data_IF_632630973631
#
_entry.id   IF_632630973631
#
_cell.length_a   1.000
_cell.length_b   1.000
_cell.length_c   1.000
_cell.angle_alpha   90.00
_cell.angle_beta   90.00
_cell.angle_gamma   90.00
#
_symmetry.space_group_name_H-M   'P 1'
#
loop_
_entity.id
_entity.type
_entity.pdbx_description
1 polymer ?
#
# COMPACT_ATOMS: atom_id res chain seq x y z
N UNK A 1 -2.21 -3.46 13.19
CA UNK A 1 -2.09 -4.85 13.50
C UNK A 1 -0.40 -5.21 13.41
N UNK A 2 0.05 -6.23 13.72
CA UNK A 2 1.18 -6.65 13.49
C UNK A 2 1.11 -8.10 13.12
N UNK A 3 2.16 -8.35 12.48
CA UNK A 3 2.17 -9.72 11.81
C UNK A 3 4.15 -9.65 11.88
N UNK A 4 4.29 -10.90 12.58
CA UNK A 4 5.89 -11.13 12.67
C UNK A 4 6.07 -10.27 13.09
N UNK A 5 6.36 -9.03 13.91
CA UNK A 5 6.97 -7.78 14.26
C UNK A 5 6.75 -6.73 13.37
N UNK A 6 5.86 -6.77 12.72
CA UNK A 6 5.76 -5.94 11.26
C UNK A 6 4.85 -5.37 11.70
N UNK A 7 4.20 -3.76 11.90
CA UNK A 7 3.30 -2.79 12.18
C UNK A 7 2.40 -3.19 10.59
N UNK A 8 1.69 -3.57 10.76
CA UNK A 8 0.95 -3.65 9.03
C UNK A 8 -0.49 -2.69 9.28
N UNK A 9 -0.56 -2.00 7.85
CA UNK A 9 -1.92 -0.93 7.53
C UNK A 9 -2.27 -1.08 6.35
N UNK A 10 -3.57 -1.77 6.04
CA UNK A 10 -4.10 -1.35 4.82
C UNK A 10 -5.24 -0.71 4.71
N UNK A 11 -5.72 0.34 4.01
CA UNK A 11 -6.95 0.96 4.71
C UNK A 11 -7.00 2.76 3.18
N UNK A 12 -8.28 2.47 3.22
CA UNK A 12 -8.37 3.35 2.09
C UNK A 12 -9.04 4.93 2.48
N UNK A 13 -8.13 6.14 1.59
CA UNK A 13 -8.53 7.06 2.14
C UNK A 13 -9.55 7.70 1.10
N UNK A 14 -10.58 9.09 1.60
CA UNK A 14 -10.54 9.78 0.30
C UNK A 14 -10.30 11.40 0.42
N UNK A 15 -10.23 11.59 -0.49
CA UNK A 15 -10.25 13.64 -0.86
C UNK A 15 -8.45 13.96 -0.08
N UNK A 16 -7.74 13.51 -0.19
CA UNK A 16 -6.37 13.94 0.07
C UNK A 16 -5.10 13.64 -1.46
N UNK A 17 -4.28 14.59 -1.17
CA UNK A 17 -3.22 14.44 -2.05
C UNK A 17 -2.38 13.25 -2.01
N UNK A 18 -1.66 13.44 -3.16
CA UNK A 18 -0.39 12.73 -2.94
C UNK A 18 0.20 13.04 -2.20
N UNK A 19 0.91 14.41 -1.73
CA UNK A 19 1.64 14.88 -0.92
C UNK A 19 1.57 14.13 0.59
N UNK A 20 0.14 14.12 0.58
CA UNK A 20 -0.36 14.28 1.98
C UNK A 20 -0.31 12.49 2.47
N UNK A 21 -0.60 11.93 1.38
CA UNK A 21 -0.69 10.09 1.64
C UNK A 21 1.25 10.00 1.96
N UNK A 22 2.24 10.50 1.04
CA UNK A 22 3.49 10.46 1.18
C UNK A 22 3.48 10.52 2.83
N UNK A 23 3.17 11.40 3.23
CA UNK A 23 3.30 12.25 4.78
C UNK A 23 3.07 11.43 5.33
N UNK A 24 2.04 10.87 5.36
CA UNK A 24 1.23 9.59 6.04
C UNK A 24 2.15 8.79 6.36
N UNK A 25 2.92 8.40 5.45
CA UNK A 25 3.49 6.83 4.87
C UNK A 25 4.71 6.87 5.93
N UNK A 26 5.38 8.61 5.79
CA UNK A 26 6.90 8.49 6.48
C UNK A 26 6.52 8.75 7.87
N UNK A 27 5.48 9.18 8.19
CA UNK A 27 5.09 9.27 10.06
C UNK A 27 4.66 7.78 10.27
N UNK A 28 4.52 7.10 9.75
CA UNK A 28 4.42 5.58 10.22
C UNK A 28 5.69 5.07 10.21
N UNK A 29 6.64 5.54 9.24
CA UNK A 29 7.80 4.53 9.17
C UNK A 29 8.92 5.09 9.96
N UNK A 30 8.71 6.85 10.61
CA UNK A 30 9.01 6.64 11.60
C UNK A 30 8.86 6.47 13.09
N UNK A 31 7.53 6.50 12.92
CA UNK A 31 6.83 5.56 14.26
C UNK A 31 6.85 4.40 14.97
N UNK A 32 7.73 3.75 13.83
CA UNK A 32 7.74 2.05 14.14
C UNK A 32 8.81 1.74 13.06
N UNK A 33 9.32 0.91 13.99
CA UNK A 33 11.02 -0.17 13.73
C UNK A 33 10.53 -0.89 12.08
N UNK A 34 9.36 -1.41 12.20
CA UNK A 34 9.31 -2.39 11.24
C UNK A 34 7.83 -2.02 10.87
N UNK A 35 7.74 -1.56 9.36
CA UNK A 35 6.32 -1.15 8.82
C UNK A 35 6.08 -1.58 6.95
N UNK A 36 4.36 -2.15 6.98
CA UNK A 36 4.46 -2.32 5.64
C UNK A 36 2.64 -1.43 5.66
N UNK A 37 2.98 -0.33 4.92
CA UNK A 37 1.53 0.61 5.19
C UNK A 37 0.96 0.78 3.51
N UNK A 38 0.09 0.49 3.01
CA UNK A 38 -0.53 0.59 2.22
C UNK A 38 -1.85 1.43 1.51
N UNK A 39 -2.03 2.76 1.39
CA UNK A 39 -3.26 3.55 1.08
C UNK A 39 -3.99 3.65 -0.58
N UNK A 40 -5.08 3.59 -0.46
CA UNK A 40 -5.49 3.52 -0.89
C UNK A 40 -6.71 4.90 -1.40
N UNK A 41 -6.43 5.93 -2.81
CA UNK A 41 -6.64 6.84 -2.41
C UNK A 41 -7.70 7.64 -3.44
N UNK A 42 -8.92 7.68 -2.66
CA UNK A 42 -10.23 7.76 -3.83
C UNK A 42 -10.11 9.42 -3.85
N UNK A 43 -10.46 10.44 -5.03
CA UNK A 43 -10.18 11.19 -5.67
C UNK A 43 -11.19 11.78 -6.53
N UNK A 44 -11.87 12.18 -6.85
CA UNK A 44 -13.27 12.16 -7.54
C UNK A 44 -13.47 11.42 -8.86
N UNK A 45 -13.37 9.99 -8.29
CA UNK A 45 -13.60 9.32 -9.44
C UNK A 45 -12.20 8.88 -9.80
N UNK A 46 -11.25 9.14 -9.43
CA UNK A 46 -9.95 8.35 -9.72
C UNK A 46 -9.06 7.69 -8.58
N UNK A 47 -8.34 7.17 -8.73
CA UNK A 47 -7.68 6.30 -7.69
C UNK A 47 -6.11 6.65 -7.28
N UNK A 48 -5.51 6.66 -6.54
CA UNK A 48 -3.74 6.44 -6.76
C UNK A 48 -3.94 5.73 -5.69
N UNK A 49 -2.64 4.57 -5.22
CA UNK A 49 -2.06 3.72 -4.42
C UNK A 49 -0.83 4.30 -3.96
N UNK A 50 -0.27 4.49 -2.82
CA UNK A 50 0.75 4.32 -2.03
C UNK A 50 1.22 3.86 -1.42
N UNK A 51 2.66 2.82 -1.26
CA UNK A 51 3.13 2.13 -0.16
C UNK A 51 4.10 2.76 0.33
N UNK A 52 4.70 1.96 1.67
CA UNK A 52 5.46 1.75 1.97
C UNK A 52 6.06 0.80 2.87
N UNK A 53 7.51 0.37 2.77
CA UNK A 53 8.06 -0.75 3.64
C UNK A 53 8.99 0.01 4.39
N UNK A 54 9.39 -0.63 5.27
CA UNK A 54 10.47 -0.71 6.57
C UNK A 54 10.50 -1.65 7.03
N UNK A 55 12.08 -2.46 6.74
CA UNK A 55 12.51 -3.74 7.69
C UNK A 55 11.43 -4.53 7.78
N UNK A 56 10.99 -5.11 6.49
CA UNK A 56 10.34 -6.26 6.05
C UNK A 56 10.23 -7.02 5.11
N UNK A 57 9.86 -8.10 5.04
CA UNK A 57 9.99 -8.51 3.71
C UNK A 57 9.17 -8.58 2.41
N UNK A 58 8.83 -8.03 2.47
CA UNK A 58 8.29 -6.66 1.51
C UNK A 58 8.72 -5.82 0.40
N UNK A 59 8.17 -5.64 -0.53
CA UNK A 59 8.86 -4.89 -1.59
C UNK A 59 7.46 -4.13 -2.04
N UNK A 60 7.46 -2.68 -1.91
CA UNK A 60 6.79 -1.60 -2.30
C UNK A 60 5.48 -1.57 -3.42
N UNK A 61 7.35 -1.25 -4.64
CA UNK A 61 7.37 -1.70 -5.84
C UNK A 61 5.87 -2.55 -6.49
N UNK A 62 6.72 -4.00 -5.70
CA UNK A 62 5.56 -5.09 -5.90
C UNK A 62 4.36 -5.05 -5.48
N UNK A 63 3.92 -4.80 -4.34
CA UNK A 63 2.85 -4.85 -3.67
C UNK A 63 1.54 -3.63 -4.54
N UNK A 64 2.26 -2.04 -5.29
CA UNK A 64 1.03 -1.65 -5.54
C UNK A 64 0.91 -1.95 -6.95
N UNK A 65 2.10 -2.64 -7.57
CA UNK A 65 1.81 -3.27 -8.76
C UNK A 65 0.44 -3.97 -9.01
N UNK A 66 0.64 -5.57 -7.88
CA UNK A 66 -0.42 -6.12 -8.10
C UNK A 66 -1.45 -5.79 -7.37
N UNK A 67 -1.77 -4.55 -6.56
CA UNK A 67 -3.19 -3.98 -6.33
C UNK A 67 -3.31 -3.15 -7.29
N UNK A 68 -2.65 -2.50 -7.83
CA UNK A 68 -3.14 -1.79 -9.23
C UNK A 68 -3.71 -2.12 -10.51
N UNK A 69 -3.24 -3.38 -10.67
CA UNK A 69 -4.03 -4.31 -11.77
C UNK A 69 -5.80 -4.76 -11.59
N UNK A 70 -5.89 -4.81 -10.45
CA UNK A 70 -7.34 -4.99 -10.04
C UNK A 70 -8.09 -3.65 -10.24
N UNK A 71 -7.23 -2.54 -10.40
CA UNK A 71 -8.06 -1.48 -10.31
C UNK A 71 -8.05 -0.40 -11.39
N UNK A 72 -7.06 -1.77 -12.47
CA UNK A 72 -7.00 -1.29 -13.91
C UNK A 72 -6.15 -0.13 -14.33
N UNK A 73 -4.83 0.06 -13.49
CA UNK A 73 -4.17 0.83 -13.71
C UNK A 73 -2.87 -0.05 -13.56
N UNK A 74 -1.57 0.90 -13.22
CA UNK A 74 -0.22 0.23 -13.42
C UNK A 74 0.78 1.59 -12.19
N UNK A 75 1.62 0.86 -11.89
CA UNK A 75 2.62 1.78 -11.25
C UNK A 75 3.81 0.80 -10.48
N UNK A 76 4.51 1.68 -9.91
CA UNK A 76 5.71 0.64 -9.42
C UNK A 76 6.61 1.42 -8.47
N UNK A 77 7.76 1.16 -8.57
CA UNK A 77 9.08 1.84 -7.65
C UNK A 77 9.91 1.51 -6.61
N UNK A 78 10.21 1.52 -5.82
CA UNK A 78 11.55 1.37 -4.69
C UNK A 78 11.32 -0.01 -3.90
N UNK A 79 11.97 -0.57 -3.23
CA UNK A 79 11.63 -1.58 -2.37
C UNK A 79 10.26 -0.86 -0.81
N UNK A 80 10.80 0.03 -0.93
CA UNK A 80 10.93 0.79 0.36
C UNK A 80 9.32 2.03 0.06
N UNK A 81 9.13 2.56 -0.99
CA UNK A 81 8.45 3.17 -1.62
C UNK A 81 7.79 3.30 -2.42
N UNK A 82 6.54 3.15 -3.11
CA UNK A 82 6.16 3.11 -4.64
C UNK A 82 4.88 3.72 -4.35
N UNK A 83 4.42 3.94 -5.73
CA UNK A 83 3.13 4.40 -6.20
C UNK A 83 2.35 3.99 -7.29
N UNK A 84 1.32 4.09 -7.80
CA UNK A 84 0.78 3.55 -8.95
C UNK A 84 -1.07 4.04 -8.95
N UNK A 85 -1.57 4.43 -10.16
CA UNK A 85 -2.41 4.90 -10.22
C UNK A 85 -3.83 3.87 -10.34
N UNK A 86 -4.91 4.29 -10.76
CA UNK A 86 -6.13 3.11 -11.07
C UNK A 86 -7.03 4.20 -11.47
N UNK A 87 -7.72 3.39 -12.18
CA UNK A 87 -9.46 3.85 -12.96
C UNK A 87 -10.50 3.14 -12.03
N UNK A 88 -10.54 2.49 -11.79
CA UNK A 88 -11.90 1.27 -11.29
C UNK A 88 -12.01 1.53 -10.28
N UNK A 89 -12.62 2.53 -9.46
CA UNK A 89 -13.46 2.60 -8.24
C UNK A 89 -13.96 1.76 -7.46
N UNK A 90 -15.00 1.18 -8.52
CA UNK A 90 -15.63 0.11 -7.88
C UNK A 90 -14.90 -1.22 -7.62
N UNK A 91 -14.07 -1.07 -7.73
CA UNK A 91 -13.29 -2.56 -6.88
C UNK A 91 -12.22 -2.57 -5.82
N UNK A 92 -11.93 -0.97 -5.53
CA UNK A 92 -11.44 -0.73 -4.18
C UNK A 92 -11.21 -2.06 -3.54
N UNK A 93 -13.02 -2.34 -2.77
CA UNK A 93 -12.53 -3.57 -1.82
C UNK A 93 -11.89 -4.55 -1.93
N UNK A 94 -12.29 -4.84 -3.43
CA UNK A 94 -11.48 -6.45 -3.56
C UNK A 94 -9.88 -5.82 -3.71
N UNK A 95 -9.47 -4.69 -3.91
CA UNK A 95 -8.11 -4.04 -4.02
C UNK A 95 -7.20 -4.25 -3.07
N UNK A 96 -8.23 -3.72 -1.87
CA UNK A 96 -8.04 -3.63 -0.43
C UNK A 96 -7.76 -4.85 0.00
N UNK A 97 -8.49 -6.03 -0.33
CA UNK A 97 -8.20 -7.51 0.04
C UNK A 97 -7.51 -8.11 -0.15
N UNK A 98 -6.80 -7.91 -1.63
CA UNK A 98 -5.51 -8.22 -2.48
C UNK A 98 -4.45 -7.90 -1.93
N UNK A 99 -4.97 -6.49 -1.45
CA UNK A 99 -3.25 -5.79 -0.78
C UNK A 99 -3.34 -7.07 0.41
N UNK A 100 -3.85 -7.00 1.68
CA UNK A 100 -3.93 -7.03 2.23
C UNK A 100 -3.34 -9.44 2.11
N UNK A 101 -3.88 -9.67 1.56
CA UNK A 101 -3.44 -10.88 1.00
C UNK A 101 -2.12 -11.49 0.32
N UNK A 102 -1.59 -10.25 -0.52
CA UNK A 102 0.21 -10.39 -0.76
C UNK A 102 0.73 -9.88 0.55
N UNK A 103 0.75 -8.73 1.16
CA UNK A 103 1.50 -8.81 2.25
C UNK A 103 1.24 -9.79 3.54
N UNK A 104 0.23 -10.00 3.58
CA UNK A 104 0.21 -11.63 4.44
C UNK A 104 1.08 -12.91 4.22
N UNK A 105 1.07 -12.70 2.91
CA UNK A 105 2.10 -14.01 2.24
C UNK A 105 3.51 -13.14 2.39
N UNK A 106 3.67 -12.54 2.23
CA UNK A 106 5.07 -12.23 2.30
C UNK A 106 6.01 -11.90 3.24
N UNK A 107 4.81 -11.00 4.45
CA UNK A 107 5.31 -11.29 5.80
C UNK A 107 5.49 -12.26 6.44
N UNK A 108 4.70 -13.52 6.35
CA UNK A 108 4.65 -14.65 6.72
C UNK A 108 5.85 -15.86 6.47
N UNK A 109 6.01 -15.41 4.82
CA UNK A 109 7.08 -16.00 4.40
C UNK A 109 8.71 -15.44 4.53
N UNK A 110 8.66 -14.46 4.91
CA UNK A 110 9.81 -14.29 4.91
C UNK A 110 10.79 -14.31 6.52
N UNK A 111 9.84 -14.90 7.28
CA UNK A 111 10.07 -16.00 8.10
C UNK A 111 10.68 -17.41 8.23
#
# INVERSE_FOLDING_TARGET
>A
EQIEGCHFVVTKLENIQSAQAKTYIDEAKNKYQSVAILLIVENEGKVFIAAGVKNAPLKAGSWVKEVAQILGGNGGGRDDFATAGGKDVAHIDRALERAREFALEHLREGN
#
